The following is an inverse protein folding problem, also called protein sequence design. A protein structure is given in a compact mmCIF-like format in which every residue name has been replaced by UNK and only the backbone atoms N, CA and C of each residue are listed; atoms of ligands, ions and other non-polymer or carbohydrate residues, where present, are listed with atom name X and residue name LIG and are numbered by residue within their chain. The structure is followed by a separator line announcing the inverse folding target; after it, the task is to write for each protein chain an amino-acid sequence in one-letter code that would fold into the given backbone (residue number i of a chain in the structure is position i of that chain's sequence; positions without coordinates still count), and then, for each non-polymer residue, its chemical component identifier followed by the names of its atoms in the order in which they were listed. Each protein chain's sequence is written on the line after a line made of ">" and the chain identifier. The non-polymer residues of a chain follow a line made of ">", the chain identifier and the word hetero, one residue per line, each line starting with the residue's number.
data_IF_170705831354
#
_entry.id   IF_170705831354
#
_cell.length_a   1.000
_cell.length_b   1.000
_cell.length_c   1.000
_cell.angle_alpha   90.00
_cell.angle_beta   90.00
_cell.angle_gamma   90.00
#
_symmetry.space_group_name_H-M   'P 1'
#
loop_
_entity.id
_entity.type
_entity.pdbx_description
1 polymer ?
#
# COMPACT_ATOMS: atom_id res chain seq x y z
N UNK A 1 22.58 -50.07 -1.75
CA UNK A 1 21.60 -49.31 -0.78
C UNK A 1 22.92 -48.14 -0.19
N UNK A 2 22.39 -46.96 -0.40
CA UNK A 2 22.51 -45.82 0.12
C UNK A 2 22.19 -44.87 -0.72
N UNK A 3 20.98 -44.62 -0.30
CA UNK A 3 20.24 -43.63 -0.93
C UNK A 3 20.62 -41.76 -1.22
N UNK A 4 20.22 -41.39 -2.08
CA UNK A 4 20.54 -39.99 -2.27
C UNK A 4 20.58 -39.32 -1.20
N UNK A 5 20.83 -38.43 -0.28
CA UNK A 5 20.07 -37.23 0.70
C UNK A 5 20.33 -35.84 -0.42
N UNK A 6 18.72 -36.47 -0.43
CA UNK A 6 17.67 -35.43 -1.00
C UNK A 6 17.69 -34.43 0.19
N UNK A 7 19.33 -33.57 0.61
CA UNK A 7 18.57 -32.03 0.89
C UNK A 7 18.21 -31.15 -0.01
N UNK A 8 17.31 -31.74 -0.53
CA UNK A 8 15.96 -30.61 -0.44
C UNK A 8 15.61 -29.67 0.56
N UNK A 9 16.45 -28.76 0.87
CA UNK A 9 16.14 -27.85 1.89
C UNK A 9 14.99 -27.34 0.77
N UNK A 10 13.58 -27.97 1.02
CA UNK A 10 12.29 -26.97 1.05
C UNK A 10 12.61 -26.18 1.73
N UNK A 11 13.66 -24.72 1.67
CA UNK A 11 13.25 -23.66 1.25
C UNK A 11 11.71 -23.45 0.68
N UNK A 12 10.95 -23.71 1.49
CA UNK A 12 9.79 -23.13 0.98
C UNK A 12 9.44 -21.79 1.37
N UNK A 13 10.07 -20.96 0.12
CA UNK A 13 10.09 -19.72 0.07
C UNK A 13 8.77 -19.55 -0.45
N UNK A 14 7.95 -18.78 0.44
CA UNK A 14 6.80 -18.77 -0.03
C UNK A 14 7.05 -18.20 -1.03
N UNK A 15 5.98 -18.47 -2.30
CA UNK A 15 6.34 -17.77 -3.36
C UNK A 15 5.04 -17.00 -3.31
N UNK A 16 5.54 -15.81 -2.20
CA UNK A 16 3.55 -14.74 -2.34
C UNK A 16 4.57 -14.42 -3.30
N UNK A 17 3.30 -14.23 -4.19
CA UNK A 17 2.89 -13.24 -4.76
C UNK A 17 2.90 -11.98 -4.36
N UNK A 18 3.61 -11.08 -4.84
CA UNK A 18 3.99 -10.07 -4.22
C UNK A 18 2.68 -9.17 -3.65
N UNK A 19 2.04 -9.08 -2.84
CA UNK A 19 0.82 -8.42 -2.18
C UNK A 19 0.76 -7.40 -1.81
N UNK A 20 0.01 -6.32 -1.20
CA UNK A 20 0.11 -5.62 -0.50
C UNK A 20 -1.31 -5.57 0.03
N UNK A 21 -1.49 -5.51 1.28
CA UNK A 21 -2.78 -5.87 2.17
C UNK A 21 -3.03 -3.77 2.63
N UNK A 22 -4.43 -3.48 2.28
CA UNK A 22 -4.76 -1.97 2.47
C UNK A 22 -5.05 -2.46 3.72
N UNK A 23 -4.61 -1.76 4.16
CA UNK A 23 -4.78 -1.89 5.88
C UNK A 23 -5.38 -0.97 6.96
N UNK A 24 -5.56 0.83 6.15
CA UNK A 24 -6.56 1.62 6.63
C UNK A 24 -6.91 2.33 5.00
N UNK A 25 -7.52 3.24 5.04
CA UNK A 25 -7.77 4.22 4.33
C UNK A 25 -8.62 5.77 4.58
N UNK A 26 -8.52 6.77 3.86
CA UNK A 26 -9.14 7.80 4.66
C UNK A 26 -8.46 8.87 3.46
N UNK A 27 -8.43 10.02 4.47
CA UNK A 27 -8.16 11.51 4.26
C UNK A 27 -7.40 12.02 4.77
N UNK A 28 -6.27 13.34 4.71
CA UNK A 28 -5.42 13.54 5.37
C UNK A 28 -5.88 15.72 4.89
N UNK A 29 -5.24 16.71 5.18
CA UNK A 29 -5.13 18.27 5.29
C UNK A 29 -5.17 18.48 3.97
N UNK A 30 -4.62 17.38 2.74
CA UNK A 30 -4.74 17.86 1.26
C UNK A 30 -5.52 17.46 0.36
N UNK A 31 -6.50 16.68 0.94
CA UNK A 31 -7.53 15.66 0.53
C UNK A 31 -8.32 16.92 -0.52
N UNK A 32 -8.72 17.88 0.26
CA UNK A 32 -9.82 18.63 0.37
C UNK A 32 -9.35 19.91 -1.38
N UNK A 33 -7.82 19.27 -1.67
CA UNK A 33 -7.20 20.41 -2.65
C UNK A 33 -6.39 19.51 -3.85
N UNK A 34 -6.26 18.38 -3.26
CA UNK A 34 -5.99 17.14 -4.37
C UNK A 34 -6.75 16.77 -4.98
N UNK A 35 -7.18 17.56 -6.10
CA UNK A 35 -8.36 16.88 -6.80
C UNK A 35 -7.99 15.11 -7.65
N UNK A 36 -6.89 14.79 -8.01
CA UNK A 36 -6.32 14.06 -8.51
C UNK A 36 -6.27 12.62 -7.95
N UNK A 37 -5.54 12.88 -6.64
CA UNK A 37 -5.48 11.76 -5.54
C UNK A 37 -5.64 12.21 -4.30
N UNK A 38 -7.22 12.61 -3.85
CA UNK A 38 -7.78 13.40 -2.61
C UNK A 38 -6.94 12.05 -1.23
N UNK A 39 -7.84 10.67 -1.80
CA UNK A 39 -7.54 9.90 -0.61
C UNK A 39 -6.10 9.21 -0.47
N UNK A 40 -6.20 8.73 0.83
CA UNK A 40 -4.70 7.94 1.66
C UNK A 40 -4.57 6.92 1.52
N UNK A 41 -4.06 5.65 1.28
CA UNK A 41 -3.88 4.52 1.53
C UNK A 41 -3.03 4.03 2.47
N UNK A 42 -2.59 3.38 3.53
CA UNK A 42 -1.99 2.24 4.11
C UNK A 42 -1.87 1.01 3.70
N UNK A 43 -0.54 0.43 3.42
CA UNK A 43 -0.81 -0.55 2.33
C UNK A 43 0.46 -1.39 3.54
N UNK A 44 0.28 -2.53 4.02
CA UNK A 44 1.08 -3.22 4.39
C UNK A 44 1.44 -4.77 3.06
N UNK A 45 2.98 -4.55 3.20
CA UNK A 45 4.02 -5.38 2.01
C UNK A 45 4.17 -6.41 2.70
N UNK A 46 3.09 -7.57 2.12
CA UNK A 46 3.29 -8.57 2.79
C UNK A 46 4.77 -9.29 2.79
N UNK A 47 5.70 -8.76 1.70
CA UNK A 47 7.06 -9.43 1.51
C UNK A 47 7.91 -9.26 2.27
N UNK A 48 8.00 -7.69 3.07
CA UNK A 48 9.30 -7.56 3.98
C UNK A 48 8.35 -6.83 5.34
N UNK A 49 6.75 -7.07 5.68
CA UNK A 49 6.71 -7.08 6.90
C UNK A 49 6.55 -5.60 6.79
N UNK A 50 6.07 -4.05 5.88
CA UNK A 50 6.44 -2.96 5.93
C UNK A 50 5.34 -1.97 5.47
N UNK A 51 5.55 -1.07 5.70
CA UNK A 51 4.15 -0.12 5.47
C UNK A 51 4.47 0.76 4.48
N UNK A 52 3.70 0.54 3.48
CA UNK A 52 3.46 1.86 2.45
C UNK A 52 2.60 2.66 2.89
N UNK A 53 2.75 3.77 2.14
CA UNK A 53 1.65 4.75 2.24
C UNK A 53 1.45 5.40 0.79
N UNK A 54 0.26 5.36 0.34
CA UNK A 54 -0.17 5.92 -1.20
C UNK A 54 -1.16 6.86 -1.46
N UNK A 55 -0.71 7.82 -1.75
CA UNK A 55 -2.22 8.71 -2.83
C UNK A 55 -3.18 7.68 -3.04
N UNK A 56 -4.87 7.64 -3.36
CA UNK A 56 -5.13 7.48 -4.45
C UNK A 56 -6.50 8.12 -4.84
N UNK A 57 -6.68 7.82 -6.09
CA UNK A 57 -7.85 8.75 -6.81
C UNK A 57 -9.02 7.95 -6.30
N UNK A 58 -10.29 9.09 -6.32
CA UNK A 58 -11.69 8.68 -5.92
C UNK A 58 -12.17 8.80 -7.66
N UNK A 59 -11.80 8.89 -8.66
CA UNK A 59 -12.15 9.30 -10.06
C UNK A 59 -13.24 7.85 -9.95
N UNK A 60 -14.16 8.11 -10.46
CA UNK A 60 -14.87 6.48 -11.10
C UNK A 60 -15.69 5.75 -9.84
N UNK A 61 -15.70 6.30 -8.77
CA UNK A 61 -16.49 5.59 -7.57
C UNK A 61 -15.41 4.17 -7.18
N UNK A 62 -13.77 4.76 -7.70
CA UNK A 62 -13.17 4.25 -6.80
C UNK A 62 -12.45 4.45 -5.83
N UNK A 63 -12.29 3.29 -4.88
CA UNK A 63 -12.10 3.30 -3.11
C UNK A 63 -11.08 2.68 -2.87
N UNK A 64 -10.02 2.81 -2.13
CA UNK A 64 -9.16 1.75 -1.88
C UNK A 64 -9.53 0.82 0.06
N UNK A 65 -10.45 0.07 -0.64
CA UNK A 65 -11.05 -0.94 1.06
C UNK A 65 -9.92 -1.38 1.82
N UNK A 66 -10.35 -1.12 2.88
CA UNK A 66 -9.84 -2.27 3.63
C UNK A 66 -9.85 -3.34 3.75
N UNK A 67 -8.62 -4.55 3.75
CA UNK A 67 -8.79 -5.50 3.53
C UNK A 67 -8.64 -5.69 2.15
N UNK A 68 -8.21 -5.45 1.21
CA UNK A 68 -8.21 -5.32 -0.14
C UNK A 68 -6.62 -6.25 -0.16
N UNK A 69 -6.51 -6.67 -1.23
CA UNK A 69 -5.43 -7.45 -1.43
C UNK A 69 -4.82 -6.96 -3.07
N UNK A 70 -3.94 -6.48 -3.24
CA UNK A 70 -3.25 -5.46 -4.46
C UNK A 70 -2.45 -6.02 -5.05
N UNK A 71 -1.64 -6.50 -5.83
CA UNK A 71 -0.80 -6.79 -6.91
C UNK A 71 -0.43 -5.68 -7.09
N UNK A 72 0.95 -6.16 -8.11
CA UNK A 72 1.71 -4.89 -8.69
C UNK A 72 1.12 -4.05 -9.99
N UNK A 73 0.15 -5.23 -10.69
CA UNK A 73 -0.38 -4.31 -11.84
C UNK A 73 -1.88 -2.91 -11.13
N UNK A 74 -2.53 -3.79 -9.90
CA UNK A 74 -3.31 -2.56 -9.85
C UNK A 74 -3.05 -1.45 -8.88
N UNK A 75 -1.19 -1.69 -8.02
CA UNK A 75 -0.56 -0.06 -8.55
C UNK A 75 -0.19 0.60 -9.52
N UNK A 76 -1.05 0.18 -10.18
CA UNK A 76 -0.16 0.71 -11.69
C UNK A 76 -1.18 1.15 -12.23
N UNK A 77 -2.50 0.67 -12.09
CA UNK A 77 -3.76 1.19 -12.62
C UNK A 77 -3.93 2.52 -12.81
N UNK A 78 -4.53 2.79 -13.92
CA UNK A 78 -5.15 4.16 -13.86
C UNK A 78 -6.45 4.45 -14.41
N UNK A 79 -7.47 5.14 -14.04
CA UNK A 79 -8.80 5.73 -14.12
C UNK A 79 -8.50 6.54 -15.16
N UNK A 80 -8.87 7.21 -16.28
CA UNK A 80 -8.62 8.06 -17.33
C UNK A 80 -7.25 9.20 -17.37
N UNK A 81 -6.82 8.06 -17.10
CA UNK A 81 -5.00 8.83 -17.37
C UNK A 81 -4.65 9.16 -16.06
N UNK A 82 -4.74 9.08 -14.93
CA UNK A 82 -4.94 9.56 -13.53
C UNK A 82 -4.52 7.93 -13.08
N UNK A 83 -3.40 8.02 -12.46
CA UNK A 83 -2.72 6.87 -11.15
C UNK A 83 -3.56 6.82 -10.26
N UNK A 84 -4.23 5.45 -10.47
CA UNK A 84 -5.20 4.90 -9.31
C UNK A 84 -4.41 5.18 -8.02
N UNK A 85 -3.08 4.41 -7.68
CA UNK A 85 -2.00 4.91 -6.54
C UNK A 85 -1.26 5.41 -6.95
N UNK A 86 -0.80 5.99 -6.16
CA UNK A 86 0.43 7.34 -6.03
C UNK A 86 1.24 6.74 -5.07
N UNK A 87 2.87 6.56 -4.94
CA UNK A 87 3.30 6.86 -3.54
C UNK A 87 3.72 8.41 -2.87
N UNK A 88 3.09 8.08 -1.32
CA UNK A 88 2.76 9.47 -1.25
C UNK A 88 4.12 10.08 -0.96
N UNK A 89 4.42 11.28 -0.60
CA UNK A 89 5.69 11.78 -0.46
C UNK A 89 5.87 12.75 0.43
N UNK A 90 6.36 12.77 1.58
CA UNK A 90 6.64 13.17 3.03
C UNK A 90 8.09 13.90 3.28
N UNK A 91 8.08 15.72 3.11
CA UNK A 91 9.27 16.00 3.18
C UNK A 91 10.21 15.56 2.22
N UNK A 92 9.55 15.29 1.12
CA UNK A 92 10.52 15.07 -0.16
C UNK A 92 10.87 13.10 -0.67
N UNK A 93 10.47 12.71 0.70
CA UNK A 93 11.12 11.11 0.81
C UNK A 93 9.48 10.57 0.41
N UNK A 94 10.24 9.27 -0.74
CA UNK A 94 9.06 8.41 -0.52
C UNK A 94 8.31 7.57 0.50
N UNK A 95 7.11 7.25 1.42
CA UNK A 95 6.44 7.07 2.00
C UNK A 95 6.62 5.28 1.70
N UNK A 96 7.99 4.54 1.48
CA UNK A 96 7.74 2.92 1.11
C UNK A 96 8.81 2.47 2.08
N UNK A 97 8.57 1.05 2.80
CA UNK A 97 9.55 0.33 3.69
C UNK A 97 9.50 1.27 4.78
N UNK A 98 8.71 1.09 5.51
CA UNK A 98 7.72 2.15 6.94
C UNK A 98 8.15 1.26 7.57
N UNK A 99 8.53 1.42 8.65
CA UNK A 99 8.49 0.60 9.73
C UNK A 99 6.93 1.10 10.71
N UNK A 100 5.60 -0.04 11.24
CA UNK A 100 4.31 0.52 11.78
C UNK A 100 4.95 2.34 12.07
N UNK A 101 5.71 2.54 13.23
CA UNK A 101 5.48 3.58 14.03
C UNK A 101 6.27 4.97 13.11
N UNK A 102 6.83 4.95 12.13
CA UNK A 102 7.02 5.66 10.91
C UNK A 102 6.01 5.72 10.25
N UNK A 103 5.14 5.08 9.98
CA UNK A 103 4.21 5.42 9.10
C UNK A 103 3.05 5.95 10.04
N UNK A 104 2.59 5.26 11.31
CA UNK A 104 1.77 5.93 12.62
C UNK A 104 1.99 8.09 12.29
N UNK A 105 3.58 8.29 12.57
CA UNK A 105 4.19 9.53 12.40
C UNK A 105 3.94 10.05 11.34
N UNK A 106 4.10 9.87 10.15
CA UNK A 106 3.65 10.24 8.91
C UNK A 106 2.22 10.34 8.80
N UNK A 107 1.30 9.98 9.22
CA UNK A 107 -0.12 9.56 9.52
C UNK A 107 -0.47 10.99 10.04
N UNK A 108 0.11 11.12 11.54
CA UNK A 108 0.01 12.39 12.71
C UNK A 108 0.43 13.43 11.69
N UNK A 109 1.07 13.67 11.14
CA UNK A 109 2.18 14.51 10.83
C UNK A 109 1.08 15.15 9.40
N UNK A 110 0.69 14.33 8.88
CA UNK A 110 -0.18 15.09 7.35
C UNK A 110 -1.63 14.94 8.06
N UNK A 111 -2.42 14.91 8.94
CA UNK A 111 -3.02 14.99 10.02
C UNK A 111 -4.31 14.03 9.19
N UNK A 112 -3.51 12.76 8.84
CA UNK A 112 -4.80 11.83 8.38
C UNK A 112 -5.70 11.57 9.33
N UNK A 113 -7.03 11.10 8.84
CA UNK A 113 -7.78 10.65 9.31
C UNK A 113 -8.54 9.51 8.69
N UNK A 114 -8.45 8.33 9.28
CA UNK A 114 -9.40 7.07 8.90
C UNK A 114 -10.40 7.54 8.18
N UNK A 115 -11.10 7.33 7.26
CA UNK A 115 -12.62 6.90 6.75
C UNK A 115 -12.86 5.75 6.15
N UNK A 116 -14.02 5.08 6.82
CA UNK A 116 -14.60 3.60 6.14
C UNK A 116 -14.83 3.91 4.35
N UNK A 117 -13.99 3.31 3.61
CA UNK A 117 -14.81 2.81 2.56
C UNK A 117 -16.14 2.25 2.75
N UNK A 118 -17.05 2.61 1.67
CA UNK A 118 -18.55 2.07 1.87
C UNK A 118 -18.87 0.69 1.27
#
# INVERSE_FOLDING_TARGET
>A
MKKLVVVLMLVLGVVSFANWTVVSSGEDRESNTNNRQPGVAVLYDDRDGKYDIYRFTMSHGFWADKGSVLDKAALNEKFLGVDAYKVLKYKGKKCINLTEQEAVNILNAIGYRETAGY
#
